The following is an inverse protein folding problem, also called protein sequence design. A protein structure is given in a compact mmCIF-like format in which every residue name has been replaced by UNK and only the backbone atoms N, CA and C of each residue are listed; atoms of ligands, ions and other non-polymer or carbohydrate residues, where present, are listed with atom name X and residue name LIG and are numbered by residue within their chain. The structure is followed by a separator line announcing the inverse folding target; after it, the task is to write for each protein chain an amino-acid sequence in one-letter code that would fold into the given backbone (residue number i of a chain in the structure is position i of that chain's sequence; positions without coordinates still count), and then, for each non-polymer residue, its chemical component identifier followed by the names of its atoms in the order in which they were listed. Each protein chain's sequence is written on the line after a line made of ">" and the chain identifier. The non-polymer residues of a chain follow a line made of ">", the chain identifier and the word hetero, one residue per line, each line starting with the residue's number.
data_IF_125381606532
#
_entry.id   IF_125381606532
#
_cell.length_a   1.000
_cell.length_b   1.000
_cell.length_c   1.000
_cell.angle_alpha   90.00
_cell.angle_beta   90.00
_cell.angle_gamma   90.00
#
_symmetry.space_group_name_H-M   'P 1'
#
loop_
_entity.id
_entity.type
_entity.pdbx_description
1 polymer ?
#
# COMPACT_ATOMS: atom_id res chain seq x y z
N UNK A 1 15.77 -13.42 -0.61
CA UNK A 1 15.36 -12.39 0.61
C UNK A 1 13.82 -11.86 -0.07
N UNK A 2 13.82 -11.85 0.78
CA UNK A 2 11.99 -11.47 0.62
C UNK A 2 12.20 -9.73 0.50
N UNK A 3 11.50 -9.50 -0.57
CA UNK A 3 12.09 -7.96 -1.59
C UNK A 3 10.55 -7.47 -0.69
N UNK A 4 9.70 -7.79 0.05
CA UNK A 4 8.72 -7.38 0.70
C UNK A 4 9.02 -6.75 2.21
N UNK A 5 8.63 -5.94 2.61
CA UNK A 5 8.77 -5.46 3.58
C UNK A 5 7.75 -5.04 4.63
N UNK A 6 6.80 -5.39 5.37
CA UNK A 6 5.87 -4.75 6.38
C UNK A 6 6.40 -4.01 7.36
N UNK A 7 5.78 -2.28 7.06
CA UNK A 7 6.46 -1.55 7.87
C UNK A 7 4.95 -0.72 8.76
N UNK A 8 5.64 -0.62 10.24
CA UNK A 8 4.29 0.20 10.70
C UNK A 8 3.83 1.70 10.03
N UNK A 9 2.93 2.21 10.28
CA UNK A 9 2.53 3.81 9.89
C UNK A 9 3.49 4.74 10.36
N UNK A 10 3.90 4.50 11.41
CA UNK A 10 4.74 5.20 12.39
C UNK A 10 6.15 5.03 11.59
N UNK A 11 6.66 4.58 11.52
CA UNK A 11 8.03 4.46 10.94
C UNK A 11 8.09 4.15 8.88
N UNK A 12 6.94 4.90 8.48
CA UNK A 12 6.78 4.85 7.11
C UNK A 12 7.44 5.79 6.61
N UNK A 13 7.99 5.83 5.41
CA UNK A 13 8.82 7.31 4.62
C UNK A 13 7.37 7.77 3.99
N UNK A 14 6.79 8.79 4.45
CA UNK A 14 5.33 9.18 3.74
C UNK A 14 6.00 9.59 2.60
N UNK A 15 7.09 10.33 2.26
CA UNK A 15 7.65 11.09 0.77
C UNK A 15 7.93 10.18 -0.03
N UNK A 16 8.51 9.21 0.49
CA UNK A 16 8.59 8.42 -0.66
C UNK A 16 7.14 7.43 -1.00
N UNK A 17 6.36 7.26 0.19
CA UNK A 17 5.21 6.22 -0.43
C UNK A 17 4.65 7.01 -1.03
N UNK A 18 4.17 8.49 -1.28
CA UNK A 18 3.24 9.63 -2.38
C UNK A 18 4.25 9.96 -3.65
N UNK A 19 5.60 9.92 -3.12
CA UNK A 19 6.11 9.49 -4.25
C UNK A 19 5.67 8.43 -5.41
N UNK A 20 6.18 7.21 -4.76
CA UNK A 20 5.19 6.02 -5.78
C UNK A 20 3.63 5.86 -6.35
N UNK A 21 3.04 6.19 -4.72
CA UNK A 21 1.26 6.81 -5.74
C UNK A 21 1.45 7.44 -6.75
N UNK A 22 1.71 8.66 -6.72
CA UNK A 22 1.96 9.70 -7.54
C UNK A 22 2.20 9.49 -9.07
N UNK A 23 3.49 8.49 -8.89
CA UNK A 23 3.93 7.79 -9.66
C UNK A 23 2.86 6.74 -10.57
N UNK A 24 2.36 6.28 -10.00
CA UNK A 24 1.64 4.55 -10.24
C UNK A 24 0.45 4.79 -11.09
N UNK A 25 0.88 3.41 -12.39
CA UNK A 25 0.20 2.85 -13.25
C UNK A 25 -1.27 3.45 -12.45
N UNK A 26 -1.34 3.15 -11.30
CA UNK A 26 -2.83 2.80 -10.66
C UNK A 26 -3.11 3.73 -9.66
N UNK A 27 -2.70 4.87 -9.89
CA UNK A 27 -2.73 5.90 -8.94
C UNK A 27 -4.63 6.21 -8.26
N UNK A 28 -4.43 6.71 -7.35
CA UNK A 28 -5.92 6.57 -6.53
C UNK A 28 -5.42 7.67 -5.23
N UNK A 29 -6.51 8.45 -5.52
CA UNK A 29 -6.40 10.04 -4.62
C UNK A 29 -6.83 9.37 -3.17
N UNK A 30 -7.07 8.13 -2.87
CA UNK A 30 -7.42 7.59 -1.64
C UNK A 30 -6.43 6.66 -1.00
N UNK A 31 -5.33 6.18 -1.87
CA UNK A 31 -3.93 5.42 -1.41
C UNK A 31 -2.89 6.79 -0.84
N UNK A 32 -2.73 8.19 -0.84
CA UNK A 32 -1.85 8.75 -0.75
C UNK A 32 -2.00 9.09 1.13
N UNK A 33 -0.59 8.81 1.39
CA UNK A 33 -1.06 8.55 3.06
C UNK A 33 -1.41 9.86 4.01
N UNK A 34 -1.88 10.78 3.70
CA UNK A 34 -2.66 11.67 4.12
C UNK A 34 -4.03 11.31 4.14
N UNK A 35 -4.77 10.77 2.95
CA UNK A 35 -6.13 10.46 2.91
C UNK A 35 -6.16 9.02 3.65
N UNK A 36 -5.25 8.19 4.02
CA UNK A 36 -5.18 6.98 4.85
C UNK A 36 -5.57 7.51 5.86
N UNK A 37 -5.04 8.91 6.48
CA UNK A 37 -4.50 9.06 8.07
C UNK A 37 -5.93 9.88 8.14
N UNK A 38 -7.15 9.69 7.33
CA UNK A 38 -8.31 10.44 7.38
C UNK A 38 -9.40 9.10 7.69
N UNK A 39 -9.52 8.36 6.54
CA UNK A 39 -10.00 7.45 6.31
C UNK A 39 -9.99 6.19 7.59
N UNK A 40 -8.59 6.00 7.62
CA UNK A 40 -7.94 4.54 8.27
C UNK A 40 -8.17 4.72 9.99
N UNK A 41 -8.60 4.38 10.86
CA UNK A 41 -8.33 3.95 12.05
C UNK A 41 -6.96 3.73 12.16
N UNK A 42 -6.80 2.24 11.65
CA UNK A 42 -5.41 2.45 11.82
C UNK A 42 -4.86 1.95 10.53
N UNK A 43 -3.50 2.22 10.00
CA UNK A 43 -2.94 0.97 9.24
C UNK A 43 -1.50 1.34 8.93
N UNK A 44 -0.80 0.10 8.13
CA UNK A 44 0.69 -0.09 8.14
C UNK A 44 0.79 0.08 6.39
N UNK A 45 1.82 -0.58 6.18
CA UNK A 45 2.59 -0.42 4.90
C UNK A 45 3.26 -2.13 4.58
N UNK A 46 2.56 -2.62 3.34
CA UNK A 46 3.53 -3.49 2.46
C UNK A 46 4.23 -2.47 1.54
N UNK A 47 6.06 -2.71 1.62
CA UNK A 47 6.96 -2.03 0.62
C UNK A 47 7.87 -3.28 -0.04
N UNK A 48 7.44 -3.06 -1.33
CA UNK A 48 8.29 -3.72 -2.41
C UNK A 48 9.81 -2.94 -2.70
N UNK A 49 10.97 -3.36 -2.51
CA UNK A 49 12.51 -2.99 -3.10
C UNK A 49 12.41 -1.36 -3.44
N UNK A 50 12.23 -1.41 -1.93
CA UNK A 50 12.44 0.68 -1.59
C UNK A 50 11.48 1.47 -1.91
N UNK A 51 10.11 1.60 -2.35
CA UNK A 51 9.12 2.03 -2.84
C UNK A 51 8.94 2.00 -4.03
N UNK A 52 9.58 0.19 -4.70
CA UNK A 52 9.03 0.52 -6.01
C UNK A 52 7.68 0.02 -5.99
N UNK A 53 7.12 -0.38 -5.45
CA UNK A 53 5.21 -0.57 -5.40
C UNK A 53 5.06 -0.59 -3.74
N UNK A 54 3.78 -0.39 -3.23
CA UNK A 54 3.32 -0.26 -2.14
C UNK A 54 1.91 -0.49 -1.83
N UNK A 55 1.50 -1.37 -0.83
CA UNK A 55 0.20 -1.40 -0.47
C UNK A 55 -0.06 -1.47 0.72
N UNK A 56 -1.56 -0.37 1.03
CA UNK A 56 -1.84 0.07 2.57
C UNK A 56 -2.58 -1.48 2.96
N UNK A 57 -2.21 -1.84 4.42
CA UNK A 57 -2.48 -2.60 4.92
C UNK A 57 -3.71 -2.04 6.20
N UNK A 58 -4.84 -2.46 5.79
CA UNK A 58 -5.59 -1.08 7.26
C UNK A 58 -6.27 -1.73 8.08
N UNK A 59 -6.96 -1.86 9.28
CA UNK A 59 -7.21 -2.60 10.27
C UNK A 59 -7.84 -1.59 11.26
N UNK A 60 -8.21 -2.52 12.31
CA UNK A 60 -9.05 -2.01 13.42
C UNK A 60 -8.65 -3.14 14.47
N UNK A 61 -7.90 -2.35 15.59
CA UNK A 61 -8.13 -2.97 16.91
C UNK A 61 -9.04 -3.25 17.53
N UNK A 62 -9.92 -4.54 18.03
CA UNK A 62 -10.17 -4.59 18.95
C UNK A 62 -10.26 -5.33 20.19
N UNK A 63 -10.56 -5.37 21.64
CA UNK A 63 -10.19 -5.75 22.87
C UNK A 63 -9.26 -7.19 22.68
N UNK A 64 -9.99 -8.10 21.54
CA UNK A 64 -9.06 -9.34 21.67
C UNK A 64 -9.04 -9.55 20.46
N UNK A 65 -8.73 -8.94 19.11
CA UNK A 65 -8.50 -9.43 17.76
C UNK A 65 -8.27 -8.21 16.85
N UNK A 66 -7.91 -8.18 16.05
CA UNK A 66 -7.20 -7.44 14.51
C UNK A 66 -8.27 -7.55 13.76
N UNK A 67 -9.15 -6.85 13.14
CA UNK A 67 -10.08 -7.03 11.85
C UNK A 67 -9.18 -6.08 10.39
N UNK A 68 -9.09 -6.36 9.54
CA UNK A 68 -8.85 -6.61 8.65
C UNK A 68 -9.97 -5.56 7.72
N UNK A 69 -9.83 -4.66 6.92
CA UNK A 69 -10.85 -4.18 6.23
C UNK A 69 -10.81 -2.96 4.73
N UNK A 70 -11.73 -3.03 4.19
CA UNK A 70 -11.65 -1.68 3.06
C UNK A 70 -12.62 -0.32 3.62
N UNK A 71 -11.92 0.76 3.87
CA UNK A 71 -13.03 1.60 4.25
C UNK A 71 -13.51 2.19 3.19
N UNK A 72 -14.86 2.92 3.93
CA UNK A 72 -15.78 3.07 2.88
C UNK A 72 -15.75 4.35 1.81
N UNK A 73 -14.60 5.19 1.60
CA UNK A 73 -13.92 6.21 0.88
C UNK A 73 -13.03 5.89 0.13
N UNK A 74 -13.04 4.31 0.10
CA UNK A 74 -11.83 3.83 -0.89
C UNK A 74 -12.30 2.76 -1.72
N UNK A 75 -12.72 2.80 -2.73
CA UNK A 75 -13.48 2.05 -3.66
C UNK A 75 -12.68 0.22 -4.31
N UNK A 76 -11.60 0.87 -4.13
CA UNK A 76 -10.15 -0.28 -4.20
C UNK A 76 -8.95 -0.21 -3.81
N UNK A 77 -8.70 -0.75 -2.94
CA UNK A 77 -6.95 -0.44 -2.05
C UNK A 77 -6.79 -1.88 -2.72
N UNK A 78 -4.96 -1.86 -3.12
CA UNK A 78 -4.30 -2.89 -3.72
C UNK A 78 -2.98 -2.37 -3.72
N UNK A 79 -2.35 -3.30 -5.11
CA UNK A 79 -0.76 -3.04 -4.94
C UNK A 79 -0.69 -1.71 -5.73
N UNK A 80 -0.08 -0.69 -5.64
CA UNK A 80 -0.02 0.42 -6.22
C UNK A 80 2.03 0.10 -7.14
N UNK A 81 1.99 0.55 -7.72
CA UNK A 81 3.40 -0.12 -8.70
C UNK A 81 4.04 0.91 -9.57
N UNK A 82 4.98 1.33 -9.13
CA UNK A 82 5.61 2.59 -9.79
C UNK A 82 5.84 2.59 -11.41
N UNK A 83 5.30 3.51 -12.07
CA UNK A 83 5.17 3.21 -13.42
C UNK A 83 6.51 2.51 -14.11
N UNK A 84 8.15 3.20 -13.42
CA UNK A 84 9.51 3.02 -13.65
C UNK A 84 9.56 1.42 -13.33
N UNK A 85 8.91 0.58 -13.20
CA UNK A 85 8.85 -0.94 -12.89
C UNK A 85 9.14 -1.61 -14.22
N UNK A 86 9.88 -2.12 -14.74
CA UNK A 86 9.60 -3.39 -15.86
C UNK A 86 8.62 -4.49 -15.76
N UNK A 87 8.11 -4.36 -17.41
CA UNK A 87 7.22 -5.01 -17.78
C UNK A 87 7.26 -6.66 -17.01
N UNK A 88 8.17 -7.29 -16.83
CA UNK A 88 8.48 -8.57 -16.13
C UNK A 88 8.27 -8.84 -14.59
N UNK A 89 8.89 -7.50 -14.38
CA UNK A 89 8.85 -7.72 -12.57
C UNK A 89 7.69 -7.40 -11.97
N UNK A 90 6.56 -6.41 -13.41
CA UNK A 90 5.24 -5.95 -12.80
C UNK A 90 4.28 -6.89 -13.04
N UNK A 91 4.58 -8.01 -14.20
CA UNK A 91 3.68 -9.24 -14.30
C UNK A 91 4.12 -9.83 -13.06
N UNK A 92 5.34 -10.28 -12.27
CA UNK A 92 5.67 -11.06 -11.51
C UNK A 92 4.43 -10.80 -10.19
N UNK A 93 4.62 -9.31 -9.99
CA UNK A 93 3.97 -8.42 -8.85
C UNK A 93 2.40 -8.69 -9.07
N UNK A 94 2.21 -8.38 -9.83
CA UNK A 94 0.39 -8.76 -10.17
C UNK A 94 0.09 -10.02 -9.91
N UNK A 95 0.92 -11.11 -10.75
CA UNK A 95 0.66 -12.39 -10.21
C UNK A 95 0.72 -12.81 -8.70
N UNK A 96 1.37 -12.39 -7.83
CA UNK A 96 1.66 -12.77 -6.17
C UNK A 96 0.58 -12.35 -5.59
N UNK A 97 -0.28 -11.23 -6.17
CA UNK A 97 -1.39 -10.36 -5.24
C UNK A 97 -2.76 -10.98 -6.01
N UNK A 98 -2.92 -11.37 -7.11
CA UNK A 98 -4.20 -11.60 -7.81
C UNK A 98 -4.23 -13.31 -8.42
N UNK A 99 -3.33 -14.38 -7.90
CA UNK A 99 -3.74 -15.80 -8.14
C UNK A 99 -3.65 -16.14 -6.64
#
# INVERSE_FOLDING_TARGET
>A
MNHFKYISHSKLNKVKWDKCISNSFNERIYAYSWYLDIISENWNAIIYKNYKAVFPVIFKNRILFKTYYQPFFAQQLGLFINSEINDTEKLKLTSSFFT
#
